data_IF_644576724737
#
_entry.id   IF_644576724737
#
_cell.length_a   1.000
_cell.length_b   1.000
_cell.length_c   1.000
_cell.angle_alpha   90.00
_cell.angle_beta   90.00
_cell.angle_gamma   90.00
#
_symmetry.space_group_name_H-M   'P 1'
#
loop_
_entity.id
_entity.type
_entity.pdbx_description
1 polymer ?
#
# COMPACT_ATOMS: atom_id res chain seq x y z
N UNK A 1 4.97 4.06 29.30
CA UNK A 1 6.82 3.37 28.91
C UNK A 1 7.35 4.19 27.81
N UNK A 2 8.48 4.91 28.64
CA UNK A 2 9.91 5.81 27.42
C UNK A 2 10.54 5.10 26.37
N UNK A 3 10.20 5.50 25.42
CA UNK A 3 10.69 4.88 24.39
C UNK A 3 11.86 5.37 24.20
N UNK A 4 13.33 5.05 23.54
CA UNK A 4 14.10 5.90 23.14
C UNK A 4 13.98 6.75 21.46
N UNK A 5 13.50 5.57 20.87
CA UNK A 5 12.82 6.26 19.64
C UNK A 5 11.44 5.64 19.31
N UNK A 6 10.96 6.75 18.13
CA UNK A 6 10.17 7.03 17.74
C UNK A 6 9.99 5.99 16.22
N UNK A 7 9.39 5.17 16.03
CA UNK A 7 9.59 4.61 14.09
C UNK A 7 8.48 4.73 13.18
N UNK A 8 8.44 5.87 12.71
CA UNK A 8 7.68 5.88 11.96
C UNK A 8 8.06 5.52 10.47
N UNK A 9 6.49 4.61 10.25
CA UNK A 9 6.56 3.79 8.93
C UNK A 9 4.86 4.15 8.41
N UNK A 10 5.29 3.55 6.51
CA UNK A 10 3.97 3.66 6.25
C UNK A 10 3.45 1.89 6.48
N UNK A 11 2.11 1.90 7.09
CA UNK A 11 1.67 0.57 6.71
C UNK A 11 1.70 -0.73 5.65
N UNK A 12 1.68 0.61 4.34
CA UNK A 12 1.90 -0.16 2.82
C UNK A 12 2.92 -0.90 2.43
N UNK A 13 3.96 -0.21 3.36
CA UNK A 13 5.54 -1.08 3.67
C UNK A 13 5.75 -1.96 4.83
N UNK A 14 4.33 -2.58 5.55
CA UNK A 14 4.82 -3.28 6.68
C UNK A 14 5.31 -4.77 5.70
N UNK A 15 6.64 -4.97 6.04
CA UNK A 15 7.09 -6.35 5.49
C UNK A 15 8.10 -7.17 6.48
N UNK A 16 8.66 -8.27 6.08
CA UNK A 16 9.26 -9.04 6.86
C UNK A 16 10.87 -7.97 7.10
N UNK A 17 11.29 -7.23 6.09
CA UNK A 17 12.65 -6.75 6.09
C UNK A 17 12.52 -5.47 6.93
N UNK A 18 11.21 -5.18 6.66
CA UNK A 18 10.78 -3.60 7.95
C UNK A 18 11.18 -4.26 9.73
N UNK A 19 10.34 -4.87 9.71
CA UNK A 19 10.25 -6.13 11.20
C UNK A 19 11.44 -6.09 11.48
N UNK A 20 12.43 -6.55 10.18
CA UNK A 20 13.72 -7.04 10.47
C UNK A 20 14.48 -5.96 11.06
N UNK A 21 14.60 -4.98 10.32
CA UNK A 21 15.18 -3.47 10.22
C UNK A 21 14.60 -3.18 11.92
N UNK A 22 13.53 -2.95 12.34
CA UNK A 22 13.05 -2.66 13.64
C UNK A 22 14.20 -3.31 14.54
N UNK A 23 13.63 -4.81 14.54
CA UNK A 23 14.50 -5.76 15.79
C UNK A 23 15.71 -5.53 15.43
N UNK A 24 16.65 -5.22 14.73
CA UNK A 24 17.96 -5.12 14.64
C UNK A 24 18.57 -4.08 15.25
N UNK A 25 17.60 -2.89 15.28
CA UNK A 25 18.09 -1.56 15.60
C UNK A 25 17.12 -1.80 16.99
N UNK A 26 16.60 -2.24 17.46
CA UNK A 26 15.93 -1.85 18.71
C UNK A 26 17.09 -2.90 19.59
N UNK A 27 17.90 -3.81 19.05
CA UNK A 27 18.70 -5.01 19.53
C UNK A 27 20.22 -3.89 20.01
N UNK A 28 20.32 -3.45 18.96
CA UNK A 28 21.80 -2.42 18.95
C UNK A 28 21.52 -1.31 20.01
N UNK A 29 20.09 -0.60 19.83
CA UNK A 29 20.21 0.17 20.90
C UNK A 29 20.21 -0.61 22.48
N UNK A 30 19.61 -1.53 23.06
CA UNK A 30 19.33 -1.97 24.01
C UNK A 30 20.97 -2.79 24.54
N UNK A 31 21.58 -3.37 23.69
CA UNK A 31 22.96 -3.33 23.53
C UNK A 31 23.98 -2.02 24.37
N UNK A 32 23.53 -1.36 23.48
CA UNK A 32 24.52 0.07 23.99
C UNK A 32 24.03 1.13 25.81
N UNK A 33 22.98 0.24 25.89
CA UNK A 33 21.95 0.61 26.75
C UNK A 33 22.41 0.11 28.37
N UNK A 34 22.84 -1.41 27.63
CA UNK A 34 22.97 -2.86 28.97
C UNK A 34 21.26 -2.84 29.66
N UNK A 35 20.12 -2.63 28.50
CA UNK A 35 19.16 -3.37 28.68
C UNK A 35 18.92 -4.84 28.34
N UNK A 36 17.69 -5.31 29.13
CA UNK A 36 17.56 -6.82 28.59
C UNK A 36 16.49 -6.95 27.63
N UNK A 37 16.58 -8.01 27.12
CA UNK A 37 15.70 -8.27 25.72
C UNK A 37 14.17 -8.32 25.55
N UNK A 38 13.79 -7.83 26.83
CA UNK A 38 12.60 -7.73 27.16
C UNK A 38 12.18 -6.22 27.52
N UNK A 39 13.01 -5.70 27.45
CA UNK A 39 12.67 -3.85 27.41
C UNK A 39 12.57 -3.45 26.15
N UNK A 40 11.38 -2.50 26.29
CA UNK A 40 10.68 -1.93 24.82
C UNK A 40 11.99 -0.50 25.02
N UNK A 41 12.94 -0.22 23.74
CA UNK A 41 13.65 0.83 23.62
C UNK A 41 12.61 1.77 22.15
N UNK A 42 11.87 1.03 21.14
CA UNK A 42 11.29 1.65 19.88
C UNK A 42 9.85 1.33 20.05
N UNK A 43 9.56 2.36 19.85
CA UNK A 43 7.96 2.72 19.18
C UNK A 43 7.56 2.16 17.96
N UNK A 44 7.19 0.96 17.91
CA UNK A 44 6.33 0.84 16.47
C UNK A 44 5.11 0.30 16.61
N UNK A 45 4.57 1.41 15.51
CA UNK A 45 2.92 0.92 16.18
C UNK A 45 2.14 -0.30 15.31
N UNK A 46 2.15 -1.32 15.88
CA UNK A 46 1.18 -2.31 14.76
C UNK A 46 -0.19 -2.57 15.45
N UNK A 47 -0.96 -1.76 15.95
CA UNK A 47 -2.63 -2.04 15.68
C UNK A 47 -3.36 -1.66 14.67
N UNK A 48 -4.53 -2.70 14.66
CA UNK A 48 -5.47 -2.80 13.45
C UNK A 48 -6.44 -1.51 13.46
N UNK A 49 -5.74 -0.23 13.55
CA UNK A 49 -6.92 0.67 13.85
C UNK A 49 -6.64 2.14 12.55
N UNK A 50 -7.76 2.27 11.76
CA UNK A 50 -7.71 3.25 11.57
C UNK A 50 -9.88 3.62 11.43
N UNK A 51 -9.95 4.43 12.44
CA UNK A 51 -11.29 4.56 12.98
C UNK A 51 -11.21 5.52 13.61
N UNK A 52 -11.76 6.89 12.99
CA UNK A 52 -12.33 8.26 13.32
C UNK A 52 -11.31 9.27 13.40
N UNK A 53 -11.50 10.36 13.81
CA UNK A 53 -11.09 11.71 13.40
C UNK A 53 -10.15 12.19 15.27
N UNK A 54 -9.91 11.13 16.02
CA UNK A 54 -9.08 11.15 16.82
C UNK A 54 -7.91 10.32 16.95
N UNK A 55 -6.39 11.15 17.49
CA UNK A 55 -5.57 10.50 18.10
C UNK A 55 -5.73 9.17 18.87
N UNK A 56 -4.29 7.99 17.80
CA UNK A 56 -4.31 7.40 19.52
C UNK A 56 -3.28 7.59 20.37
N UNK A 57 -4.15 7.68 22.04
CA UNK A 57 -3.78 8.32 22.77
C UNK A 57 -2.06 7.65 23.26
N UNK A 58 -1.86 6.41 22.61
CA UNK A 58 -0.40 5.51 22.68
C UNK A 58 0.40 6.29 21.61
N UNK A 59 0.01 6.57 20.66
CA UNK A 59 0.78 6.93 19.59
C UNK A 59 1.07 8.67 20.11
N UNK A 60 0.45 9.40 20.32
CA UNK A 60 0.65 10.90 21.03
C UNK A 60 1.87 10.22 22.22
N UNK A 61 1.23 9.78 23.29
CA UNK A 61 2.39 9.44 24.59
C UNK A 61 3.46 9.41 24.05
N UNK A 62 3.71 8.18 23.02
CA UNK A 62 5.16 7.76 22.84
C UNK A 62 5.53 9.17 21.78
N UNK A 63 5.34 9.77 20.85
CA UNK A 63 5.17 11.26 20.33
C UNK A 63 6.20 12.08 20.81
N UNK A 64 5.08 12.66 22.25
CA UNK A 64 5.20 13.07 23.43
C UNK A 64 6.52 12.87 24.44
N UNK A 65 6.93 11.66 24.55
CA UNK A 65 8.10 11.16 25.16
C UNK A 65 9.23 10.61 24.86
N UNK A 66 9.31 10.27 23.14
CA UNK A 66 11.17 10.20 22.48
C UNK A 66 11.43 11.42 22.05
N UNK A 67 12.40 10.61 22.30
CA UNK A 67 13.86 11.70 21.71
C UNK A 67 13.92 12.11 20.32
N UNK A 68 14.36 10.53 19.85
CA UNK A 68 14.37 10.40 18.54
C UNK A 68 13.19 10.46 17.41
N UNK A 69 13.54 10.85 16.62
CA UNK A 69 11.98 10.63 15.33
C UNK A 69 12.93 10.03 13.96
N UNK A 70 12.22 8.43 13.99
CA UNK A 70 13.01 7.70 12.88
C UNK A 70 11.62 8.14 11.72
N UNK A 71 11.82 8.23 10.47
CA UNK A 71 10.86 8.58 9.31
C UNK A 71 11.54 7.58 8.51
N UNK A 72 10.43 6.83 8.31
CA UNK A 72 11.04 5.08 7.64
C UNK A 72 10.57 5.43 6.15
N UNK A 73 11.05 6.32 4.87
CA UNK A 73 10.58 7.08 4.26
C UNK A 73 10.70 5.88 2.70
N UNK A 74 9.16 6.26 1.99
CA UNK A 74 9.11 5.81 0.92
C UNK A 74 8.06 6.27 0.27
N UNK A 75 8.17 6.34 -1.36
CA UNK A 75 6.81 6.75 -1.96
C UNK A 75 5.48 6.41 -1.27
N UNK A 76 5.07 5.53 -0.79
CA UNK A 76 3.67 5.69 0.16
C UNK A 76 4.29 6.27 1.09
N UNK A 77 4.91 6.34 2.15
CA UNK A 77 5.30 7.34 3.32
C UNK A 77 4.90 8.55 3.06
N UNK A 78 5.36 9.09 2.08
CA UNK A 78 5.67 11.20 1.71
C UNK A 78 3.95 11.27 1.24
N UNK A 79 2.81 9.67 0.60
CA UNK A 79 1.57 9.97 0.58
C UNK A 79 0.49 9.89 1.92
N UNK A 80 1.62 9.70 2.78
CA UNK A 80 0.77 9.56 4.10
C UNK A 80 0.34 10.94 5.06
N UNK A 81 -1.09 10.96 4.92
CA UNK A 81 -1.12 12.26 5.89
C UNK A 81 -1.36 12.10 6.99
N UNK A 82 -1.12 11.08 7.28
CA UNK A 82 -0.87 9.88 9.01
C UNK A 82 0.54 10.44 9.59
N UNK A 83 1.24 9.70 8.78
CA UNK A 83 3.09 10.26 8.70
C UNK A 83 3.46 11.34 8.39
N UNK A 84 2.67 12.33 7.68
CA UNK A 84 2.85 13.60 7.89
C UNK A 84 2.31 14.51 9.26
N UNK A 85 1.45 14.42 9.91
CA UNK A 85 0.98 14.99 11.04
C UNK A 85 1.22 14.06 12.25
N UNK A 86 2.24 12.78 11.98
CA UNK A 86 3.04 12.76 13.44
C UNK A 86 4.11 13.31 13.40
N UNK A 87 5.15 13.60 12.32
CA UNK A 87 6.26 14.31 11.11
C UNK A 87 6.34 15.81 11.82
N UNK A 88 5.00 16.50 11.76
CA UNK A 88 4.56 17.93 11.98
C UNK A 88 4.81 17.89 13.41
N UNK A 89 3.56 16.97 14.61
CA UNK A 89 3.74 17.12 15.72
C UNK A 89 5.13 16.97 16.14
N UNK A 90 6.04 15.85 15.82
CA UNK A 90 7.63 16.15 16.16
C UNK A 90 8.24 17.21 15.91
N UNK A 91 8.01 18.11 14.70
CA UNK A 91 8.80 19.27 14.20
C UNK A 91 8.61 20.13 15.03
N UNK A 92 7.03 20.31 15.59
CA UNK A 92 6.24 21.09 16.61
C UNK A 92 7.37 21.34 17.84
N UNK A 93 7.35 19.84 18.71
CA UNK A 93 8.90 19.73 19.84
C UNK A 93 10.06 20.22 19.61
N UNK A 94 10.38 19.87 18.57
CA UNK A 94 12.11 20.61 18.11
C UNK A 94 11.70 22.09 18.39
N UNK A 95 10.74 22.68 17.45
CA UNK A 95 10.65 24.27 17.04
C UNK A 95 10.20 24.74 18.51
N UNK A 96 9.57 23.81 19.79
CA UNK A 96 9.80 24.97 20.69
C UNK A 96 10.09 24.48 21.80
N UNK A 97 11.24 24.16 21.62
CA UNK A 97 12.91 23.44 22.51
C UNK A 97 13.91 24.27 22.10
N UNK A 98 13.87 24.69 20.64
CA UNK A 98 14.88 25.33 20.11
C UNK A 98 14.54 26.59 19.47
N UNK A 99 15.21 27.69 19.78
CA UNK A 99 15.12 28.78 18.88
C UNK A 99 15.42 28.84 17.36
N UNK A 100 14.34 29.42 16.86
CA UNK A 100 14.71 30.09 15.09
C UNK A 100 15.91 30.65 14.92
N UNK A 101 16.63 30.09 14.24
CA UNK A 101 18.11 30.54 13.74
C UNK A 101 19.25 29.57 14.52
N UNK A 102 19.28 28.51 15.84
CA UNK A 102 19.74 27.17 16.09
C UNK A 102 19.97 26.37 14.62
N UNK A 103 20.84 25.90 14.68
CA UNK A 103 21.17 24.71 14.29
C UNK A 103 19.77 23.53 14.82
N UNK A 104 19.31 22.64 14.07
CA UNK A 104 18.16 21.90 15.08
C UNK A 104 19.47 20.83 15.34
N UNK A 105 18.27 19.60 16.31
CA UNK A 105 18.79 18.75 16.90
C UNK A 105 19.42 17.64 15.64
N UNK A 106 19.87 17.04 15.84
CA UNK A 106 19.74 15.93 14.50
C UNK A 106 19.31 14.65 15.39
N UNK A 107 18.23 15.07 15.50
CA UNK A 107 16.88 14.42 16.26
C UNK A 107 16.02 13.70 15.38
N UNK A 108 15.62 13.85 14.45
CA UNK A 108 14.84 13.81 13.32
C UNK A 108 15.31 13.28 12.38
N UNK A 109 15.73 11.89 12.31
CA UNK A 109 16.19 11.00 11.18
C UNK A 109 15.32 10.35 9.86
N UNK A 110 15.42 10.82 9.00
CA UNK A 110 14.72 10.37 7.54
C UNK A 110 16.24 9.47 7.40
N UNK A 111 15.11 8.00 6.77
CA UNK A 111 16.37 6.77 6.36
C UNK A 111 15.09 6.31 4.94
N UNK A 112 16.12 6.53 3.73
CA UNK A 112 15.45 5.98 2.69
C UNK A 112 15.23 4.58 2.58
N UNK A 113 13.99 3.91 2.69
CA UNK A 113 13.47 2.56 3.07
C UNK A 113 13.16 2.91 1.60
N UNK A 114 12.79 3.07 0.68
CA UNK A 114 12.86 2.98 -0.57
C UNK A 114 12.66 3.83 -1.57
N UNK A 115 13.66 4.47 -2.55
CA UNK A 115 14.07 5.34 -3.33
C UNK A 115 12.79 6.30 -4.08
N UNK A 116 12.31 7.33 -3.98
CA UNK A 116 11.46 7.82 -4.57
C UNK A 116 12.36 9.81 -5.14
N UNK A 117 11.44 10.25 -6.05
CA UNK A 117 12.07 11.40 -6.94
C UNK A 117 11.36 12.41 -5.90
N UNK A 118 12.51 13.27 -5.28
CA UNK A 118 12.40 14.23 -4.02
C UNK A 118 11.95 15.41 -4.55
N UNK A 119 11.71 15.96 -5.50
CA UNK A 119 11.02 17.18 -6.69
C UNK A 119 10.21 18.18 -6.07
N UNK A 120 9.35 17.50 -5.27
CA UNK A 120 8.01 18.54 -4.91
C UNK A 120 7.68 17.91 -3.12
N UNK A 121 7.62 16.43 -2.72
CA UNK A 121 7.43 16.89 -1.28
C UNK A 121 8.28 17.18 -0.66
N UNK A 122 9.26 17.92 -0.81
CA UNK A 122 10.82 17.71 0.46
C UNK A 122 10.99 19.27 0.62
N UNK A 123 9.88 20.24 -0.34
CA UNK A 123 10.44 21.57 -0.64
C UNK A 123 9.47 22.08 1.00
N UNK A 124 8.58 21.49 1.56
CA UNK A 124 7.73 22.09 2.94
C UNK A 124 8.34 21.66 3.53
N UNK A 125 9.43 20.52 3.51
CA UNK A 125 10.31 20.05 5.24
C UNK A 125 11.70 19.64 4.90
N UNK A 126 12.43 21.28 4.08
CA UNK A 126 13.16 21.70 3.55
C UNK A 126 14.41 21.90 4.31
N UNK A 127 14.27 21.78 5.64
CA UNK A 127 15.56 21.93 6.45
C UNK A 127 16.09 20.44 7.14
N UNK A 128 16.12 19.45 6.90
CA UNK A 128 16.47 18.27 7.00
C UNK A 128 17.37 17.28 6.18
N UNK A 129 18.63 17.01 7.10
CA UNK A 129 19.20 16.49 5.69
C UNK A 129 18.82 14.96 5.52
N UNK A 130 17.94 14.49 4.57
CA UNK A 130 17.43 13.32 4.44
C UNK A 130 18.09 11.92 4.22
N UNK A 131 19.72 11.87 4.28
CA UNK A 131 20.51 10.69 4.04
C UNK A 131 20.99 10.73 5.16
N UNK A 132 21.12 9.58 5.30
CA UNK A 132 22.02 8.99 5.91
C UNK A 132 23.59 8.84 6.29
N UNK A 133 24.38 9.87 6.60
CA UNK A 133 25.85 9.64 6.18
C UNK A 133 25.74 10.58 4.66
N UNK A 134 26.86 10.31 3.59
CA UNK A 134 27.09 10.14 2.38
C UNK A 134 25.85 10.13 1.67
N UNK A 135 25.34 11.06 0.42
CA UNK A 135 24.43 10.69 0.07
C UNK A 135 24.43 9.59 -1.66
N UNK A 136 26.11 9.25 -1.64
CA UNK A 136 26.18 8.68 -2.48
C UNK A 136 26.30 6.89 -1.93
N UNK A 137 25.69 6.78 -1.02
CA UNK A 137 25.80 5.38 -0.22
C UNK A 137 24.77 4.51 -0.47
N UNK A 138 25.18 3.12 -0.50
CA UNK A 138 24.02 2.43 -1.21
C UNK A 138 22.50 2.66 -0.48
N UNK A 139 22.98 2.85 0.63
CA UNK A 139 21.04 2.65 1.22
C UNK A 139 20.64 3.85 0.82
N UNK A 140 20.83 4.84 0.24
CA UNK A 140 20.57 5.97 -0.02
C UNK A 140 19.99 5.99 -1.35
N UNK A 141 20.82 5.41 -2.36
CA UNK A 141 20.28 5.66 -3.95
C UNK A 141 19.59 4.14 -4.02
N UNK A 142 19.85 2.49 -3.13
CA UNK A 142 18.83 1.72 -3.49
C UNK A 142 17.55 1.75 -2.56
N UNK A 143 18.02 2.52 -1.61
CA UNK A 143 17.20 2.30 -0.64
C UNK A 143 17.42 1.19 0.54
N UNK A 144 16.86 1.00 1.94
CA UNK A 144 17.25 0.04 2.80
C UNK A 144 16.99 -1.30 3.19
N UNK A 145 15.19 -1.25 2.28
CA UNK A 145 14.70 -2.73 2.00
C UNK A 145 15.24 -3.01 0.97
N UNK A 146 16.06 -2.59 -0.17
CA UNK A 146 17.14 -3.34 -1.13
C UNK A 146 18.14 -3.65 -0.25
N UNK A 147 18.82 -3.44 0.78
CA UNK A 147 19.70 -3.91 1.03
C UNK A 147 19.19 -5.04 1.88
N UNK A 148 18.00 -5.09 2.90
CA UNK A 148 17.43 -6.10 3.72
C UNK A 148 17.30 -7.52 2.44
N UNK A 149 16.63 -7.02 2.00
CA UNK A 149 16.23 -8.33 0.41
C UNK A 149 17.58 -8.77 0.16
N UNK A 150 19.21 -7.76 0.10
CA UNK A 150 20.10 -8.94 -0.11
C UNK A 150 20.86 -8.63 0.80
N UNK A 151 20.39 -9.41 1.96
CA UNK A 151 21.42 -9.43 3.07
C UNK A 151 22.51 -9.98 3.42
N UNK A 152 22.68 -10.73 2.35
CA UNK A 152 24.33 -11.76 2.48
C UNK A 152 25.45 -11.40 2.05
N UNK A 153 24.39 -10.30 0.97
CA UNK A 153 25.72 -9.38 0.16
C UNK A 153 25.81 -8.00 1.28
N UNK A 154 25.02 -7.48 1.53
CA UNK A 154 25.12 -6.11 2.47
C UNK A 154 25.18 -6.58 3.62
N UNK A 155 25.68 -7.53 4.02
CA UNK A 155 25.91 -7.61 5.80
C UNK A 155 26.75 -6.84 7.04
N UNK A 156 27.91 -6.40 5.96
CA UNK A 156 28.56 -5.55 7.15
C UNK A 156 28.06 -3.89 6.97
N UNK A 157 27.66 -3.72 5.82
CA UNK A 157 27.13 -2.45 5.69
C UNK A 157 25.84 -2.23 6.76
N UNK A 158 25.14 -3.35 6.47
CA UNK A 158 23.61 -2.93 7.89
C UNK A 158 23.92 -3.12 8.59
N UNK A 159 24.82 -3.97 9.37
CA UNK A 159 25.10 -3.65 11.09
C UNK A 159 26.20 -2.82 11.15
N UNK A 160 26.81 -1.77 10.26
CA UNK A 160 27.49 -0.68 10.25
C UNK A 160 26.44 0.09 10.56
N UNK A 161 25.48 0.71 9.74
CA UNK A 161 24.27 1.40 9.79
C UNK A 161 23.89 1.14 10.91
N UNK A 162 22.97 0.38 11.51
CA UNK A 162 22.86 0.05 12.50
C UNK A 162 23.14 0.35 13.65
N UNK A 163 24.48 -0.04 14.06
CA UNK A 163 25.36 0.46 15.43
C UNK A 163 25.89 1.82 15.24
N UNK A 164 26.11 2.24 13.84
CA UNK A 164 25.78 4.06 13.95
C UNK A 164 24.34 4.81 14.41
N UNK A 165 23.61 4.46 13.90
CA UNK A 165 22.36 4.93 13.99
C UNK A 165 21.68 4.77 15.69
N UNK A 166 22.12 3.55 15.96
CA UNK A 166 21.99 3.10 17.24
C UNK A 166 22.89 4.35 18.49
N UNK A 167 23.41 4.74 17.78
CA UNK A 167 24.74 5.45 19.08
C UNK A 167 24.03 6.77 19.29
N UNK A 168 23.42 6.81 17.57
CA UNK A 168 22.82 8.67 17.75
C UNK A 168 21.69 8.52 18.53
N UNK A 169 20.82 7.49 18.52
CA UNK A 169 19.52 7.39 19.45
C UNK A 169 20.17 7.66 20.73
N UNK A 170 21.19 6.75 20.96
CA UNK A 170 21.70 6.90 22.44
C UNK A 170 22.02 8.42 23.07
N UNK A 171 22.68 9.16 21.53
CA UNK A 171 23.71 10.40 22.40
C UNK A 171 22.58 11.41 21.81
N UNK A 172 21.50 11.19 21.13
CA UNK A 172 20.52 11.94 21.56
C UNK A 172 19.69 12.12 23.15
N UNK A 173 19.98 11.70 24.03
CA UNK A 173 19.71 11.46 25.31
C UNK A 173 19.65 13.09 26.29
N UNK A 174 20.83 13.58 25.15
CA UNK A 174 21.81 14.90 26.00
C UNK A 174 21.01 16.27 25.71
N UNK A 175 19.42 15.91 24.41
CA UNK A 175 19.19 16.61 23.74
C UNK A 175 17.86 17.40 25.03
N UNK A 176 17.53 17.90 25.52
CA UNK A 176 16.35 18.80 26.02
C UNK A 176 15.17 18.40 25.22
N UNK A 177 14.19 17.77 25.01
CA UNK A 177 13.40 17.63 24.19
C UNK A 177 11.88 17.34 24.65
N UNK A 178 11.38 18.80 25.54
CA UNK A 178 10.05 18.20 26.31
C UNK A 178 8.85 18.18 25.74
N UNK A 179 7.74 17.42 26.32
CA UNK A 179 6.67 17.57 25.82
C UNK A 179 5.82 18.53 25.38
N UNK A 180 4.99 18.98 24.25
CA UNK A 180 4.02 20.12 24.17
C UNK A 180 3.31 20.43 25.34
N UNK A 181 2.98 21.55 25.26
CA UNK A 181 2.15 21.51 26.78
C UNK A 181 0.50 21.21 26.85
N UNK A 182 0.40 21.59 25.05
CA UNK A 182 -0.77 21.17 24.30
C UNK A 182 -0.73 20.76 23.33
N UNK A 183 -1.34 19.27 22.71
CA UNK A 183 -0.75 18.39 21.60
C UNK A 183 -2.28 18.92 20.78
N UNK A 184 -2.11 19.33 19.57
CA UNK A 184 -3.45 19.63 18.49
C UNK A 184 -4.09 18.75 18.06
N UNK A 185 -5.51 18.01 17.98
CA UNK A 185 -6.27 17.45 18.01
C UNK A 185 -5.67 16.68 16.42
N UNK A 186 -5.87 15.47 15.93
CA UNK A 186 -5.18 14.93 14.57
C UNK A 186 -6.21 15.84 13.56
N UNK A 187 -7.38 16.10 13.06
CA UNK A 187 -7.95 16.93 12.41
C UNK A 187 -7.53 18.44 12.34
N UNK A 188 -7.06 18.82 13.51
CA UNK A 188 -6.42 20.16 13.38
C UNK A 188 -5.01 20.29 13.00
N UNK A 189 -4.22 18.76 13.21
CA UNK A 189 -2.86 18.70 12.63
C UNK A 189 -2.59 18.62 11.20
N UNK A 190 -2.09 20.06 10.24
CA UNK A 190 -1.47 19.65 9.42
C UNK A 190 -0.84 18.92 8.87
N UNK A 191 -0.70 18.06 8.27
CA UNK A 191 0.85 17.43 7.18
C UNK A 191 1.62 17.94 6.92
N UNK A 192 2.73 17.66 7.36
CA UNK A 192 4.14 17.69 6.71
C UNK A 192 4.13 17.88 5.36
N UNK A 193 3.62 16.94 4.60
CA UNK A 193 3.85 16.66 3.49
C UNK A 193 2.44 17.25 2.58
N UNK A 194 1.62 18.19 3.36
CA UNK A 194 0.82 18.90 2.37
C UNK A 194 1.44 19.95 1.81
N UNK A 195 0.87 20.48 0.57
CA UNK A 195 1.82 21.63 -0.46
C UNK A 195 1.42 23.15 0.44
N UNK A 196 2.55 23.63 0.33
CA UNK A 196 2.54 25.05 1.05
C UNK A 196 1.38 25.89 0.67
N UNK A 197 0.43 26.37 1.36
CA UNK A 197 -0.52 27.22 0.74
C UNK A 197 0.65 28.28 0.79
N UNK A 198 0.55 29.24 -0.71
CA UNK A 198 0.99 30.27 -0.19
C UNK A 198 0.26 31.11 0.52
N UNK A 199 0.65 31.61 1.93
CA UNK A 199 0.05 32.80 2.51
C UNK A 199 -0.42 34.34 1.81
N UNK A 200 -2.04 33.62 1.76
CA UNK A 200 -2.26 35.75 1.26
C UNK A 200 -1.83 36.46 2.58
N UNK A 201 -1.40 37.60 2.12
CA UNK A 201 -1.08 38.23 3.31
C UNK A 201 -2.63 38.79 3.51
N UNK A 202 -3.37 38.86 4.80
CA UNK A 202 -4.96 39.90 4.80
C UNK A 202 -3.87 41.25 5.26
N UNK A 203 -4.06 42.13 4.44
CA UNK A 203 -4.26 43.47 4.51
C UNK A 203 -5.32 43.87 3.75
N UNK A 204 -6.60 44.50 4.72
CA UNK A 204 -7.33 44.44 4.40
C UNK A 204 -7.97 45.39 2.66
N UNK A 205 -8.95 45.60 2.07
CA UNK A 205 -10.25 46.79 1.94
C UNK A 205 -11.68 46.29 1.40
N UNK A 206 -12.01 45.84 1.54
CA UNK A 206 -14.04 45.99 1.63
C UNK A 206 -13.90 46.62 0.72
N UNK A 207 -14.88 45.91 -0.60
CA UNK A 207 -15.80 46.05 -1.52
C UNK A 207 -16.76 44.96 -2.53
N UNK A 208 -17.56 45.32 -1.84
CA UNK A 208 -18.72 44.01 -2.29
C UNK A 208 -18.94 44.08 -3.51
N UNK A 209 -19.45 42.96 -4.16
CA UNK A 209 -19.19 43.18 -6.05
C UNK A 209 -19.61 41.35 -6.47
N UNK A 210 -20.66 41.38 -6.33
CA UNK A 210 -21.58 40.74 -7.30
C UNK A 210 -20.66 39.01 -7.84
N UNK A 211 -21.38 37.93 -7.17
CA UNK A 211 -21.18 36.48 -7.37
C UNK A 211 -21.32 36.43 -9.34
N UNK A 212 -20.26 36.53 -9.55
CA UNK A 212 -20.76 35.86 -11.59
C UNK A 212 -20.48 35.02 -12.06
N UNK A 213 -21.08 33.84 -11.70
CA UNK A 213 -21.20 32.31 -11.63
C UNK A 213 -21.08 32.47 -13.28
N UNK A 214 -19.33 32.33 -13.45
CA UNK A 214 -18.60 31.42 -15.02
C UNK A 214 -18.89 30.32 -14.90
N UNK A 215 -20.48 29.67 -15.51
CA UNK A 215 -20.57 28.61 -15.97
C UNK A 215 -19.62 27.99 -17.47
N UNK A 216 -18.09 27.93 -17.43
CA UNK A 216 -17.94 27.60 -18.54
C UNK A 216 -17.71 26.09 -18.22
N UNK A 217 -18.27 25.40 -19.15
CA UNK A 217 -18.51 23.87 -19.35
C UNK A 217 -17.05 23.11 -18.73
N UNK A 218 -17.05 22.75 -18.08
CA UNK A 218 -16.01 21.55 -17.71
C UNK A 218 -15.85 20.59 -18.69
N UNK A 219 -14.68 20.66 -19.62
CA UNK A 219 -14.25 19.23 -20.84
C UNK A 219 -14.51 17.74 -19.82
N UNK A 220 -15.02 17.02 -20.42
CA UNK A 220 -15.43 15.72 -19.65
C UNK A 220 -13.58 14.82 -19.82
N UNK A 221 -12.83 15.33 -19.38
CA UNK A 221 -11.28 14.27 -18.80
C UNK A 221 -10.35 15.27 -18.07
N UNK A 222 -11.01 14.35 -16.96
CA UNK A 222 -9.80 14.05 -15.87
C UNK A 222 -11.00 13.12 -14.82
N UNK A 223 -11.79 12.39 -14.82
CA UNK A 223 -12.65 11.80 -14.00
C UNK A 223 -12.46 10.09 -14.19
N UNK A 224 -11.74 9.94 -15.25
CA UNK A 224 -11.62 8.43 -15.25
C UNK A 224 -10.32 7.82 -14.83
N UNK A 225 -9.40 7.95 -13.63
CA UNK A 225 -8.19 7.86 -13.07
C UNK A 225 -8.61 6.50 -12.00
N UNK A 226 -10.15 6.09 -11.90
CA UNK A 226 -9.92 4.88 -11.20
C UNK A 226 -11.07 3.96 -11.77
N UNK A 227 -10.64 2.63 -11.77
CA UNK A 227 -10.78 1.35 -12.40
C UNK A 227 -12.31 1.01 -12.04
N UNK A 228 -12.99 1.35 -13.47
CA UNK A 228 -14.51 1.21 -13.13
C UNK A 228 -14.77 -0.23 -13.85
N UNK A 229 -14.19 -1.10 -13.95
CA UNK A 229 -14.86 -2.30 -14.60
C UNK A 229 -13.69 -2.80 -13.81
N UNK A 230 -14.32 -4.38 -13.52
CA UNK A 230 -13.68 -5.68 -13.21
C UNK A 230 -14.28 -6.71 -13.71
N UNK A 231 -12.83 -8.00 -14.49
CA UNK A 231 -13.16 -9.18 -15.09
C UNK A 231 -13.21 -10.81 -13.94
N UNK A 232 -14.17 -10.76 -13.83
CA UNK A 232 -14.15 -12.28 -13.16
C UNK A 232 -13.88 -13.54 -13.97
N UNK A 233 -12.98 -14.25 -13.53
CA UNK A 233 -12.25 -15.51 -14.43
C UNK A 233 -13.18 -16.52 -13.30
N UNK A 234 -13.36 -17.83 -14.07
CA UNK A 234 -14.29 -18.60 -13.11
C UNK A 234 -13.52 -20.12 -13.58
N UNK A 235 -12.89 -20.61 -13.05
CA UNK A 235 -12.28 -21.76 -12.88
C UNK A 235 -12.73 -22.79 -12.14
N UNK A 236 -13.62 -23.45 -12.59
CA UNK A 236 -14.62 -24.53 -12.52
C UNK A 236 -14.92 -25.16 -13.52
N UNK A 237 -14.80 -26.66 -13.32
CA UNK A 237 -15.05 -27.65 -14.67
C UNK A 237 -16.23 -28.11 -14.92
N UNK A 238 -16.33 -28.11 -16.36
CA UNK A 238 -17.18 -27.92 -17.28
C UNK A 238 -17.99 -29.89 -16.64
N UNK A 239 -18.88 -29.95 -16.46
CA UNK A 239 -19.90 -31.34 -16.23
C UNK A 239 -19.62 -32.17 -17.02
N UNK A 240 -19.89 -31.95 -18.52
CA UNK A 240 -19.44 -32.37 -19.74
C UNK A 240 -18.46 -33.17 -19.74
N UNK A 241 -17.24 -32.52 -18.58
CA UNK A 241 -15.65 -32.96 -19.63
C UNK A 241 -15.32 -34.16 -17.97
N UNK A 242 -16.04 -33.96 -16.81
CA UNK A 242 -15.50 -34.85 -16.08
C UNK A 242 -16.60 -36.00 -15.70
N UNK A 243 -17.34 -36.04 -16.33
CA UNK A 243 -18.52 -37.55 -16.08
C UNK A 243 -18.98 -37.60 -14.92
N UNK A 244 -18.43 -39.25 -14.73
CA UNK A 244 -18.95 -39.59 -13.12
C UNK A 244 -17.87 -39.37 -12.20
N UNK A 245 -17.02 -38.38 -12.32
CA UNK A 245 -15.48 -38.47 -11.17
C UNK A 245 -15.92 -37.20 -10.33
N UNK A 246 -17.03 -36.69 -10.63
CA UNK A 246 -17.32 -35.74 -9.84
C UNK A 246 -18.88 -35.66 -9.38
N UNK A 247 -20.14 -35.07 -8.42
CA UNK A 247 -21.28 -34.49 -8.96
C UNK A 247 -21.37 -33.14 -9.04
N UNK A 248 -22.86 -33.29 -10.73
CA UNK A 248 -22.48 -31.97 -11.28
C UNK A 248 -23.23 -31.31 -10.74
N UNK A 249 -24.37 -31.24 -10.11
CA UNK A 249 -25.20 -30.43 -9.21
C UNK A 249 -24.77 -29.18 -9.17
N UNK A 250 -23.26 -28.89 -8.23
CA UNK A 250 -23.04 -27.86 -7.94
C UNK A 250 -22.29 -27.17 -9.10
N UNK A 251 -22.18 -27.78 -10.25
CA UNK A 251 -21.41 -27.02 -11.71
C UNK A 251 -22.79 -26.56 -12.71
N UNK A 252 -23.89 -27.09 -12.34
CA UNK A 252 -24.98 -27.44 -13.00
C UNK A 252 -24.80 -27.74 -14.68
N UNK A 253 -24.98 -27.21 -15.60
CA UNK A 253 -24.59 -27.36 -17.13
C UNK A 253 -23.73 -27.36 -17.92
N UNK A 254 -22.55 -26.19 -17.24
CA UNK A 254 -21.41 -25.61 -17.65
C UNK A 254 -19.97 -25.57 -17.62
N UNK A 255 -20.43 -25.49 -15.22
CA UNK A 255 -19.78 -25.47 -14.77
C UNK A 255 -19.43 -23.50 -14.58
N UNK A 256 -17.62 -23.09 -14.79
CA UNK A 256 -17.16 -21.89 -15.01
C UNK A 256 -18.10 -20.92 -13.95
N UNK A 257 -19.00 -19.74 -14.46
CA UNK A 257 -19.79 -18.70 -13.52
C UNK A 257 -21.18 -19.36 -13.37
N UNK A 258 -21.32 -20.55 -13.55
CA UNK A 258 -22.66 -20.90 -13.14
C UNK A 258 -22.31 -21.75 -11.72
N UNK A 259 -21.18 -22.14 -11.29
CA UNK A 259 -20.57 -23.36 -10.53
C UNK A 259 -21.42 -22.75 -9.01
N UNK A 260 -21.74 -23.41 -8.14
CA UNK A 260 -22.08 -23.05 -6.91
C UNK A 260 -21.03 -23.16 -5.64
N UNK A 261 -20.14 -22.37 -5.43
CA UNK A 261 -19.09 -22.88 -4.34
C UNK A 261 -19.63 -23.64 -3.23
N UNK A 262 -20.69 -23.36 -2.13
CA UNK A 262 -21.11 -23.42 -0.97
C UNK A 262 -22.56 -24.46 -1.08
N UNK A 263 -22.40 -25.72 -2.01
CA UNK A 263 -24.23 -26.45 -2.18
C UNK A 263 -23.83 -27.41 -1.38
N UNK A 264 -24.31 -27.86 -0.27
CA UNK A 264 -26.16 -27.62 -0.49
C UNK A 264 -26.53 -26.49 -0.06
N UNK A 265 -25.54 -25.74 1.18
CA UNK A 265 -25.78 -24.88 2.03
C UNK A 265 -26.25 -23.49 1.70
N UNK A 266 -25.54 -22.96 0.33
CA UNK A 266 -25.86 -22.12 -0.58
C UNK A 266 -26.22 -22.44 -1.85
N UNK A 267 -27.83 -22.39 -2.71
CA UNK A 267 -27.96 -22.66 -3.94
C UNK A 267 -27.31 -21.36 -4.94
N UNK A 268 -26.37 -20.21 -4.15
CA UNK A 268 -26.40 -18.93 -5.38
C UNK A 268 -25.33 -19.44 -6.38
N UNK A 269 -25.41 -19.11 -7.16
CA UNK A 269 -24.03 -18.99 -8.16
C UNK A 269 -23.45 -18.43 -8.21
N UNK A 270 -22.18 -18.72 -8.49
CA UNK A 270 -21.00 -18.15 -8.01
C UNK A 270 -21.12 -16.43 -8.64
N UNK A 271 -21.18 -16.34 -9.85
CA UNK A 271 -21.17 -15.17 -11.20
C UNK A 271 -22.53 -14.15 -9.71
N UNK A 272 -23.71 -14.29 -9.48
CA UNK A 272 -24.10 -13.52 -8.82
C UNK A 272 -23.59 -13.28 -7.72
N UNK A 273 -23.21 -13.71 -6.96
CA UNK A 273 -22.42 -13.49 -5.53
C UNK A 273 -21.42 -12.48 -5.89
N UNK A 274 -20.58 -12.31 -6.78
CA UNK A 274 -19.40 -11.41 -7.08
C UNK A 274 -20.46 -10.14 -7.92
N UNK A 275 -20.93 -10.60 -8.67
CA UNK A 275 -21.78 -9.26 -9.32
C UNK A 275 -22.53 -8.16 -8.21
N UNK A 276 -23.40 -8.97 -7.36
CA UNK A 276 -24.02 -8.24 -6.67
C UNK A 276 -22.68 -7.25 -5.37
N UNK A 277 -21.58 -7.91 -5.02
CA UNK A 277 -20.32 -7.09 -4.16
C UNK A 277 -19.86 -6.29 -5.42
N UNK A 278 -19.65 -6.30 -6.55
CA UNK A 278 -19.21 -5.53 -7.53
C UNK A 278 -19.86 -4.49 -7.95
N UNK A 279 -21.09 -4.23 -7.85
CA UNK A 279 -22.06 -3.21 -7.91
C UNK A 279 -22.61 -2.23 -6.98
N UNK A 280 -22.16 -3.02 -5.58
CA UNK A 280 -22.23 -2.02 -4.59
C UNK A 280 -22.19 -0.66 -4.24
N UNK A 281 -22.83 0.57 -3.86
CA UNK A 281 -22.33 1.89 -4.19
C UNK A 281 -21.40 2.50 -3.73
N UNK A 282 -20.69 2.09 -2.89
CA UNK A 282 -18.65 1.59 -2.14
C UNK A 282 -17.90 1.63 -3.60
N UNK A 283 -17.99 0.68 -4.29
CA UNK A 283 -17.18 0.00 -4.84
C UNK A 283 -17.55 0.66 -5.91
N UNK A 284 -19.20 0.48 -6.94
CA UNK A 284 -19.26 1.25 -8.50
C UNK A 284 -18.58 0.46 -9.62
N UNK A 285 -18.24 -0.81 -9.43
CA UNK A 285 -17.77 -1.58 -10.73
C UNK A 285 -19.05 -2.12 -11.17
N UNK A 286 -18.40 -2.02 -12.95
CA UNK A 286 -18.75 -2.79 -13.81
C UNK A 286 -17.82 -3.98 -13.89
N UNK A 287 -19.01 -5.33 -14.02
CA UNK A 287 -18.72 -6.98 -13.85
C UNK A 287 -18.95 -7.37 -15.24
N UNK A 288 -17.35 -7.88 -15.64
CA UNK A 288 -17.77 -9.18 -17.15
C UNK A 288 -16.93 -10.36 -16.53
N UNK A 289 -17.27 -11.57 -17.43
CA UNK A 289 -16.54 -12.52 -16.97
C UNK A 289 -15.76 -13.01 -18.48
N UNK A 290 -14.68 -13.33 -17.92
CA UNK A 290 -13.26 -13.50 -18.88
C UNK A 290 -13.71 -14.79 -18.89
N UNK A 291 -13.54 -15.81 -20.15
CA UNK A 291 -13.76 -17.27 -20.12
C UNK A 291 -11.86 -17.88 -20.16
N UNK A 292 -12.38 -19.02 -19.12
CA UNK A 292 -10.80 -19.62 -19.44
C UNK A 292 -10.76 -20.19 -20.36
N UNK A 293 -9.51 -19.55 -21.17
CA UNK A 293 -9.05 -20.51 -22.23
C UNK A 293 -7.74 -20.51 -22.36
N UNK A 294 -6.96 -20.94 -23.52
CA UNK A 294 -5.51 -21.30 -23.80
C UNK A 294 -5.05 -19.43 -23.90
N UNK A 295 -5.79 -18.32 -24.15
CA UNK A 295 -5.40 -17.04 -23.99
C UNK A 295 -5.57 -16.04 -23.41
N UNK A 296 -5.56 -17.07 -22.36
CA UNK A 296 -6.15 -16.25 -20.52
C UNK A 296 -4.88 -15.10 -20.12
N UNK A 297 -3.89 -15.61 -20.66
CA UNK A 297 -2.35 -14.77 -20.71
C UNK A 297 -2.88 -13.54 -20.97
N UNK A 298 -2.72 -13.47 -22.50
CA UNK A 298 -3.18 -12.31 -23.26
C UNK A 298 -4.07 -11.91 -22.55
N UNK A 299 -5.41 -12.54 -22.62
CA UNK A 299 -6.56 -11.47 -22.00
C UNK A 299 -6.24 -10.89 -20.39
N UNK A 300 -5.49 -11.75 -19.73
CA UNK A 300 -5.60 -10.57 -18.41
C UNK A 300 -4.25 -9.60 -18.73
N UNK A 301 -3.29 -9.37 -19.22
CA UNK A 301 -2.16 -8.68 -20.07
C UNK A 301 -3.04 -7.01 -20.45
N UNK A 302 -3.85 -7.78 -21.29
CA UNK A 302 -4.67 -7.14 -21.98
C UNK A 302 -5.90 -5.90 -21.15
N UNK A 303 -6.26 -6.40 -20.07
CA UNK A 303 -6.97 -6.11 -18.89
C UNK A 303 -6.12 -5.04 -18.33
N UNK A 304 -4.72 -5.90 -17.96
CA UNK A 304 -3.87 -4.76 -17.41
C UNK A 304 -3.52 -3.59 -17.69
N UNK A 305 -3.97 -3.59 -19.22
CA UNK A 305 -3.15 -2.52 -20.04
C UNK A 305 -4.46 -1.42 -19.86
N UNK A 306 -5.66 -2.18 -19.63
CA UNK A 306 -6.68 -1.22 -19.97
C UNK A 306 -7.23 -0.97 -18.65
N UNK A 307 -6.24 -1.08 -17.28
CA UNK A 307 -6.65 -0.56 -16.21
C UNK A 307 -7.64 -1.43 -15.32
N UNK A 308 -8.00 -2.42 -15.99
CA UNK A 308 -9.02 -3.17 -15.05
C UNK A 308 -8.87 -4.32 -14.13
N UNK A 309 -9.56 -4.45 -13.07
CA UNK A 309 -9.24 -5.44 -11.86
C UNK A 309 -9.20 -6.67 -12.61
N UNK A 310 -8.90 -7.72 -12.26
CA UNK A 310 -9.10 -9.57 -12.72
C UNK A 310 -9.11 -10.11 -11.53
N UNK A 311 -10.22 -10.45 -11.07
CA UNK A 311 -10.52 -11.59 -10.19
C UNK A 311 -10.61 -13.10 -10.54
N UNK A 312 -9.51 -14.23 -10.60
CA UNK A 312 -10.01 -15.56 -10.42
C UNK A 312 -10.29 -16.31 -8.95
N UNK A 313 -12.13 -16.72 -9.74
CA UNK A 313 -12.44 -17.57 -8.52
C UNK A 313 -12.39 -18.97 -9.27
N UNK A 314 -11.16 -19.75 -7.86
CA UNK A 314 -10.97 -20.94 -8.36
C UNK A 314 -11.38 -22.41 -7.55
N UNK A 315 -11.98 -23.18 -8.28
CA UNK A 315 -12.75 -24.82 -7.28
C UNK A 315 -11.04 -25.28 -7.02
N UNK A 316 -10.69 -25.87 -6.20
CA UNK A 316 -9.67 -26.38 -6.11
C UNK A 316 -9.65 -27.80 -6.43
N UNK A 317 -10.72 -28.67 -6.76
CA UNK A 317 -11.15 -30.07 -7.22
C UNK A 317 -10.87 -29.61 -8.36
N UNK A 318 -11.16 -28.67 -9.51
CA UNK A 318 -11.39 -28.98 -10.65
C UNK A 318 -9.75 -28.43 -11.19
N UNK A 319 -8.98 -27.35 -10.12
CA UNK A 319 -7.70 -27.65 -10.22
C UNK A 319 -6.82 -28.41 -10.20
N UNK A 320 -7.39 -29.43 -9.12
CA UNK A 320 -6.84 -30.83 -9.21
C UNK A 320 -7.04 -31.39 -10.23
N UNK A 321 -8.34 -31.80 -11.11
CA UNK A 321 -8.72 -32.72 -11.86
C UNK A 321 -8.27 -32.41 -13.17
N UNK A 322 -8.24 -31.42 -13.50
CA UNK A 322 -7.92 -30.77 -14.61
C UNK A 322 -6.61 -30.76 -15.23
N UNK A 323 -5.67 -30.84 -15.87
CA UNK A 323 -4.22 -30.51 -15.89
C UNK A 323 -3.83 -29.19 -16.72
N UNK A 324 -4.84 -28.83 -17.60
CA UNK A 324 -4.23 -27.57 -18.11
C UNK A 324 -4.81 -26.35 -17.60
N UNK A 325 -5.81 -26.26 -16.37
CA UNK A 325 -5.77 -25.61 -15.42
C UNK A 325 -5.02 -25.08 -14.85
N UNK A 326 -3.61 -26.09 -14.34
CA UNK A 326 -2.82 -26.16 -13.64
C UNK A 326 -1.71 -24.95 -14.90
N UNK A 327 -1.44 -25.58 -15.57
CA UNK A 327 -0.76 -25.27 -16.59
C UNK A 327 -0.43 -23.98 -17.18
N UNK A 328 -1.64 -23.43 -16.96
CA UNK A 328 -2.16 -22.18 -17.27
C UNK A 328 -1.85 -21.11 -15.92
N UNK A 329 -2.04 -21.58 -14.95
CA UNK A 329 -2.16 -21.15 -13.84
C UNK A 329 -1.08 -20.73 -13.15
N UNK A 330 -0.53 -22.06 -13.27
CA UNK A 330 1.59 -21.88 -12.87
C UNK A 330 2.18 -20.94 -13.31
N UNK A 331 1.89 -20.64 -14.37
CA UNK A 331 2.56 -19.41 -15.63
C UNK A 331 1.90 -17.79 -15.06
N UNK A 332 0.81 -17.66 -14.80
CA UNK A 332 0.22 -16.93 -14.10
C UNK A 332 0.94 -16.06 -12.79
N UNK A 333 0.83 -17.17 -11.92
CA UNK A 333 2.35 -17.20 -10.68
C UNK A 333 3.35 -16.69 -10.86
N UNK A 334 4.00 -16.95 -12.16
CA UNK A 334 5.27 -16.33 -12.14
C UNK A 334 5.58 -14.80 -12.61
N UNK A 335 4.03 -13.76 -12.67
CA UNK A 335 3.99 -12.95 -12.67
C UNK A 335 4.20 -12.06 -11.52
N UNK A 336 4.38 -11.19 -11.27
CA UNK A 336 4.77 -10.25 -10.44
C UNK A 336 2.93 -8.70 -10.25
N UNK A 337 2.87 -9.06 -11.29
CA UNK A 337 1.48 -7.74 -11.86
C UNK A 337 0.39 -7.38 -10.58
N UNK A 338 0.19 -6.30 -10.66
CA UNK A 338 -0.70 -5.99 -9.59
C UNK A 338 -2.07 -5.75 -9.58
N UNK A 339 -2.69 -6.13 -10.34
CA UNK A 339 -3.73 -5.87 -10.91
C UNK A 339 -4.98 -7.23 -10.65
N UNK A 340 -4.35 -8.32 -9.92
CA UNK A 340 -5.39 -9.56 -10.09
C UNK A 340 -5.11 -10.11 -9.11
N UNK A 341 -6.05 -11.11 -8.24
CA UNK A 341 -5.67 -11.59 -7.61
C UNK A 341 -6.65 -13.08 -7.32
N UNK A 342 -6.63 -14.29 -6.78
CA UNK A 342 -7.04 -15.16 -6.62
C UNK A 342 -7.69 -15.72 -5.23
N UNK A 343 -8.90 -16.25 -5.57
CA UNK A 343 -10.17 -16.56 -4.53
C UNK A 343 -10.49 -17.84 -4.49
N UNK A 344 -10.20 -18.48 -3.71
CA UNK A 344 -10.09 -20.18 -3.55
C UNK A 344 -11.54 -20.59 -2.77
N UNK A 345 -12.94 -20.68 -2.90
CA UNK A 345 -13.65 -20.50 -2.31
C UNK A 345 -13.61 -22.53 -1.39
N UNK A 346 -13.80 -22.42 -0.70
CA UNK A 346 -13.82 -24.10 0.18
C UNK A 346 -15.02 -24.37 0.84
N UNK A 347 -15.61 -25.40 0.59
CA UNK A 347 -16.65 -26.21 1.34
C UNK A 347 -16.27 -26.84 2.07
N UNK A 348 -16.62 -27.22 3.36
CA UNK A 348 -16.26 -27.95 4.02
C UNK A 348 -17.20 -29.64 4.16
N UNK A 349 -18.01 -28.70 4.21
CA UNK A 349 -19.72 -29.64 3.89
C UNK A 349 -19.63 -30.50 2.32
N UNK A 350 -18.94 -30.67 1.72
CA UNK A 350 -18.74 -31.39 0.26
C UNK A 350 -17.49 -32.54 0.88
N UNK A 351 -18.29 -34.15 0.52
CA UNK A 351 -18.06 -34.98 0.57
C UNK A 351 -16.93 -35.63 -0.39
N UNK A 352 -17.10 -35.12 -1.02
CA UNK A 352 -15.82 -35.16 -2.48
C UNK A 352 -14.89 -34.49 -2.62
N UNK A 353 -14.70 -33.40 -2.30
CA UNK A 353 -13.27 -32.18 -1.92
C UNK A 353 -12.98 -32.82 -0.64
N UNK A 354 -13.54 -33.25 0.61
CA UNK A 354 -13.53 -33.48 1.68
C UNK A 354 -12.34 -35.08 1.68
N UNK A 355 -12.63 -36.29 0.84
CA UNK A 355 -12.43 -37.40 0.78
C UNK A 355 -10.58 -37.10 0.29
N UNK A 356 -9.95 -36.00 -0.96
CA UNK A 356 -8.85 -36.15 -1.19
C UNK A 356 -8.48 -34.40 -1.19
N UNK A 357 -9.09 -34.10 0.63
CA UNK A 357 -8.94 -32.45 0.64
C UNK A 357 -7.50 -32.21 1.13
N UNK A 358 -5.90 -33.35 1.04
CA UNK A 358 -4.81 -33.30 1.54
C UNK A 358 -3.78 -32.72 0.27
N UNK A 359 -4.77 -33.73 -0.95
CA UNK A 359 -4.19 -33.68 -2.54
C UNK A 359 -4.56 -32.09 -3.30
N UNK A 360 -5.78 -31.71 -3.03
CA UNK A 360 -6.40 -30.56 -3.69
C UNK A 360 -5.50 -29.44 -2.92
N UNK A 361 -5.07 -29.82 -1.47
CA UNK A 361 -4.34 -28.37 -0.86
C UNK A 361 -2.61 -28.11 -1.32
N UNK A 362 -2.42 -29.54 -1.52
CA UNK A 362 -0.91 -29.85 -2.02
C UNK A 362 -0.69 -29.11 -3.49
N UNK A 363 -1.88 -29.34 -4.60
CA UNK A 363 -1.90 -29.26 -5.57
C UNK A 363 -1.86 -27.46 -5.77
N UNK A 364 -2.56 -26.84 -4.64
CA UNK A 364 -3.39 -25.49 -4.76
C UNK A 364 -1.30 -24.81 -4.61
N UNK A 365 -0.94 -25.54 -3.51
CA UNK A 365 0.10 -24.95 -2.39
C UNK A 365 1.21 -25.41 -4.12
N UNK A 366 1.01 -26.28 -5.03
CA UNK A 366 2.21 -25.92 -6.36
C UNK A 366 1.67 -25.21 -7.12
N UNK A 367 0.63 -24.76 -7.34
CA UNK A 367 0.43 -24.09 -9.00
C UNK A 367 0.28 -22.39 -8.57
N UNK A 368 0.35 -22.12 -7.15
CA UNK A 368 0.43 -20.83 -6.41
C UNK A 368 1.50 -20.53 -5.64
N UNK A 369 2.71 -21.43 -5.91
CA UNK A 369 3.57 -21.44 -4.92
C UNK A 369 4.20 -20.21 -4.43
N UNK A 370 4.65 -19.37 -5.42
CA UNK A 370 4.73 -18.29 -5.29
C UNK A 370 4.36 -17.27 -4.28
N UNK A 371 3.19 -17.50 -4.43
CA UNK A 371 2.17 -15.76 -3.41
C UNK A 371 1.37 -17.17 -2.47
N UNK A 372 1.82 -18.20 -2.25
CA UNK A 372 1.31 -19.10 -1.47
C UNK A 372 2.48 -19.30 -0.07
N UNK A 373 3.76 -19.64 -0.75
CA UNK A 373 4.64 -19.90 0.28
C UNK A 373 5.92 -18.96 -0.03
N UNK A 374 6.46 -18.32 -1.02
CA UNK A 374 7.98 -17.52 -0.90
C UNK A 374 7.08 -16.07 -1.02
N UNK A 375 5.82 -15.31 -1.11
CA UNK A 375 5.70 -14.18 -0.52
C UNK A 375 4.39 -14.10 -0.43
N UNK A 376 3.92 -14.72 1.10
CA UNK A 376 2.66 -14.34 1.42
C UNK A 376 2.33 -13.09 1.84
N UNK A 377 1.55 -12.80 0.58
CA UNK A 377 0.77 -11.49 0.84
C UNK A 377 -0.16 -12.10 -0.06
N UNK A 378 -1.25 -11.16 1.26
CA UNK A 378 -2.84 -11.66 1.20
C UNK A 378 -3.72 -11.30 0.25
N UNK A 379 -2.97 -9.93 -0.47
CA UNK A 379 -3.79 -8.97 -1.27
C UNK A 379 -4.24 -10.43 -2.65
N UNK A 380 -2.89 -11.34 -2.62
CA UNK A 380 -2.95 -11.79 -4.40
C UNK A 380 -3.75 -13.25 -4.00
N UNK A 381 -4.05 -13.77 -3.30
CA UNK A 381 -4.10 -15.41 -3.08
C UNK A 381 -4.44 -15.33 -1.89
N UNK A 382 -5.78 -15.72 -1.52
CA UNK A 382 -6.78 -16.10 -0.36
C UNK A 382 -7.70 -17.59 -0.64
N UNK A 383 -7.37 -18.50 0.27
CA UNK A 383 -7.57 -19.59 0.11
C UNK A 383 -8.63 -19.69 2.20
N UNK A 384 -9.41 -21.25 1.19
CA UNK A 384 -9.93 -21.61 3.06
C UNK A 384 -11.12 -20.62 2.65
N UNK A 385 -11.66 -19.86 2.17
CA UNK A 385 -12.94 -19.27 2.27
C UNK A 385 -14.42 -20.02 2.50
N UNK A 386 -15.01 -20.02 3.54
CA UNK A 386 -15.47 -21.21 3.94
C UNK A 386 -17.35 -20.59 3.82
N UNK A 387 -17.50 -19.69 3.45
CA UNK A 387 -19.31 -19.32 3.44
C UNK A 387 -19.10 -17.91 2.51
N UNK A 388 -20.54 -17.96 1.98
CA UNK A 388 -21.02 -17.03 0.95
C UNK A 388 -20.60 -15.57 1.37
N UNK A 389 -20.92 -15.40 3.10
CA UNK A 389 -20.73 -14.24 3.31
C UNK A 389 -18.84 -13.66 3.71
N UNK A 390 -18.67 -15.03 4.13
CA UNK A 390 -17.16 -14.58 3.65
C UNK A 390 -16.64 -14.08 2.56
N UNK A 391 -17.27 -14.85 1.51
CA UNK A 391 -16.75 -14.24 -0.14
C UNK A 391 -16.81 -13.37 -0.40
N UNK A 392 -18.12 -12.76 -0.01
CA UNK A 392 -18.19 -11.18 -0.08
C UNK A 392 -17.54 -10.54 0.41
N UNK A 393 -17.40 -10.76 2.19
CA UNK A 393 -16.24 -9.78 2.53
C UNK A 393 -14.99 -9.82 1.86
N UNK A 394 -14.60 -10.62 1.81
CA UNK A 394 -12.98 -10.90 1.07
C UNK A 394 -12.65 -10.22 0.01
N UNK A 395 -13.82 -10.55 -0.64
CA UNK A 395 -13.93 -9.80 -2.26
C UNK A 395 -14.59 -8.41 -1.80
N UNK A 396 -15.02 -7.88 -1.43
CA UNK A 396 -15.11 -6.92 -0.88
C UNK A 396 -13.87 -5.57 -0.75
N UNK A 397 -13.17 -6.18 0.15
CA UNK A 397 -11.77 -5.78 0.56
C UNK A 397 -10.76 -5.99 -0.47
N UNK A 398 -10.56 -7.12 -1.45
CA UNK A 398 -9.70 -7.11 -2.45
C UNK A 398 -9.70 -6.41 -3.28
N UNK A 399 -11.32 -6.39 -4.01
CA UNK A 399 -11.94 -4.94 -4.70
C UNK A 399 -11.30 -3.14 -4.28
N UNK A 400 -11.73 -3.50 -3.35
CA UNK A 400 -11.58 -1.87 -2.43
C UNK A 400 -9.76 -1.51 -2.58
N UNK A 401 -9.10 -2.46 -2.29
CA UNK A 401 -7.42 -2.37 -2.14
C UNK A 401 -7.07 -2.91 -3.77
N UNK A 402 -7.32 -3.08 -4.28
CA UNK A 402 -6.80 -3.63 -6.39
C UNK A 402 -7.54 -2.25 -6.91
N UNK A 403 -8.32 -1.86 -6.43
CA UNK A 403 -9.37 -0.56 -7.18
C UNK A 403 -8.35 0.64 -6.85
N UNK A 404 -7.96 1.01 -5.29
CA UNK A 404 -6.89 2.29 -4.90
C UNK A 404 -5.75 1.55 -5.56
N UNK A 405 -4.98 0.51 -5.56
CA UNK A 405 -3.91 0.23 -6.59
C UNK A 405 -3.23 0.71 -7.70
N UNK A 406 -4.46 0.49 -8.52
CA UNK A 406 -4.40 0.95 -9.75
C UNK A 406 -4.69 2.37 -10.03
N UNK A 407 -5.40 2.88 -9.30
CA UNK A 407 -5.62 4.44 -8.95
C UNK A 407 -4.11 5.00 -8.25
N UNK A 408 -3.40 4.58 -7.84
CA UNK A 408 -2.22 5.11 -7.73
C UNK A 408 -1.15 4.79 -8.54
N UNK A 409 -0.68 4.00 -9.69
CA UNK A 409 -0.50 3.55 -10.48
C UNK A 409 -0.79 4.46 -12.02
N UNK A 410 -1.63 4.81 -12.20
CA UNK A 410 -2.83 5.68 -13.26
C UNK A 410 -1.99 6.89 -13.92
N UNK A 411 -0.78 6.54 -14.33
CA UNK A 411 0.15 8.40 -14.87
C UNK A 411 -1.17 9.61 -15.08
N UNK A 412 -0.73 10.38 -14.98
CA UNK A 412 -1.19 11.59 -15.51
C UNK A 412 -0.23 12.20 -16.44
N UNK A 413 -0.63 11.67 -17.56
CA UNK A 413 -0.65 12.56 -18.97
C UNK A 413 -1.29 14.09 -18.59
N UNK A 414 -0.58 15.30 -18.25
CA UNK A 414 -0.81 16.46 -18.60
C UNK A 414 -0.63 16.60 -19.64
N UNK A 415 -1.57 17.47 -20.34
CA UNK A 415 -1.02 18.04 -21.97
C UNK A 415 0.33 19.25 -21.69
N UNK A 416 1.50 19.45 -21.90
CA UNK A 416 2.40 20.44 -21.50
C UNK A 416 1.72 21.73 -22.13
N UNK A 417 1.85 22.54 -21.47
CA UNK A 417 1.15 23.76 -21.64
C UNK A 417 2.03 24.13 -22.98
N UNK A 418 1.72 25.04 -23.74
CA UNK A 418 1.73 25.94 -24.79
C UNK A 418 2.56 26.80 -23.65
N UNK A 419 4.26 26.92 -23.64
CA UNK A 419 5.19 27.88 -23.19
C UNK A 419 4.02 29.94 -23.98
N UNK A 420 4.20 30.74 -23.23
CA UNK A 420 3.95 32.00 -23.40
C UNK A 420 4.55 32.29 -25.03
N UNK A 421 4.32 32.68 -26.05
CA UNK A 421 5.27 33.26 -26.99
C UNK A 421 6.32 34.58 -26.28
N UNK A 422 7.55 33.93 -27.04
CA UNK A 422 8.91 34.99 -26.85
C UNK A 422 8.05 36.20 -27.19
N UNK A 423 7.88 37.36 -26.30
CA UNK A 423 8.30 38.24 -26.49
C UNK A 423 9.46 39.58 -27.32
N UNK A 424 8.79 39.73 -28.40
CA UNK A 424 9.89 40.34 -29.37
C UNK A 424 10.83 41.81 -28.79
N UNK A 425 11.41 42.06 -28.42
CA UNK A 425 11.83 43.13 -28.01
C UNK A 425 12.31 43.88 -29.25
N UNK A 426 11.17 44.98 -29.80
CA UNK A 426 11.79 45.17 -31.16
C UNK A 426 12.00 47.02 -30.58
N UNK A 427 13.42 46.72 -30.25
CA UNK A 427 14.52 48.45 -30.06
C UNK A 427 14.28 49.54 -31.72
N UNK A 428 14.07 50.64 -31.13
CA UNK A 428 13.98 51.97 -32.04
C UNK A 428 15.12 51.99 -32.97
N UNK A 429 14.78 52.01 -34.33
CA UNK A 429 14.98 52.22 -35.66
C UNK A 429 16.40 53.27 -35.44
N UNK A 430 17.42 53.27 -35.89
CA UNK A 430 18.45 54.70 -36.05
C UNK A 430 18.54 54.17 -37.72
N UNK A 431 18.61 55.75 -38.52
CA UNK A 431 18.62 55.73 -39.86
C UNK A 431 19.85 55.67 -40.40
N UNK A 432 19.98 55.21 -41.82
CA UNK A 432 21.25 55.23 -42.49
C UNK A 432 20.35 55.22 -44.02
#
# INVERSE_FOLDING_TARGET
>A
MVYQFFFSYTRNNTDIYLKGFFKDLSNAVRDKLGLGPQDAVGFFDQRELELGEAWDQSIVAALQSTKVFIAVMSPAYLKSEYCGKEWALFEQRIRASFPQGAAPPPVLKPLIWIPFDAAAPLESVGTYQYTLGDPGEVHNQSGLKYMFKQRSKYRPHLIALIESLAQQIVDAQRYDLPALPAVPALADTRSAFAPLEASVDEAGTSGGGTVTRLTSPIPPTLLNLSPTHVRFVYVAADPAQFGNARRSEPYIARGGADWKPYYPASMTRVHRAVQFVASADDLDLTSESLPFSSSLLDDIEDACTRREIVILIVDGWSLYWGAHYRDILMRLDQRLDYHWCVLVPWNEDDPDSMRICDEIRATLGQTFDRHANLSNNPLFYQASITSEEQLKKVLREKLTRLKEEIRKRADVRMPVPAGPGKAIISGPSAGG
#
